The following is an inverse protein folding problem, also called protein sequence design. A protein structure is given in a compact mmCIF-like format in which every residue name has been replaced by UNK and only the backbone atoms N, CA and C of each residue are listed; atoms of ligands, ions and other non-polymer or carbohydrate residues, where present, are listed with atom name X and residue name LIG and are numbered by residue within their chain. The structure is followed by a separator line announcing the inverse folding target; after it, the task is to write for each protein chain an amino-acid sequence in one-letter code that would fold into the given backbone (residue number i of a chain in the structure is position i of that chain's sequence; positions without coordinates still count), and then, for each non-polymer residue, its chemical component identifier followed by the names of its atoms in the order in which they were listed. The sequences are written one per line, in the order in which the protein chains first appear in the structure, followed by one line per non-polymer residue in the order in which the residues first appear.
data_IF_188190013817
#
_entry.id   IF_188190013817
#
_cell.length_a   1.000
_cell.length_b   1.000
_cell.length_c   1.000
_cell.angle_alpha   90.00
_cell.angle_beta   90.00
_cell.angle_gamma   90.00
#
_symmetry.space_group_name_H-M   'P 1'
#
loop_
_entity.id
_entity.type
_entity.pdbx_description
1 polymer ?
#
# COMPACT_ATOMS: atom_id res chain seq x y z
N UNK A 1 -21.82 13.01 -7.29
CA UNK A 1 -21.00 12.07 -6.12
C UNK A 1 -20.81 10.44 -6.74
N UNK A 2 -19.30 10.96 -6.74
CA UNK A 2 -18.95 8.89 -7.24
C UNK A 2 -18.40 8.12 -6.83
N UNK A 3 -20.13 7.08 -6.59
CA UNK A 3 -20.34 5.85 -5.69
C UNK A 3 -19.06 5.16 -6.05
N UNK A 4 -18.09 4.84 -5.04
CA UNK A 4 -17.06 3.18 -5.45
C UNK A 4 -18.28 2.34 -5.07
N UNK A 5 -18.09 1.26 -6.12
CA UNK A 5 -18.59 0.31 -5.87
C UNK A 5 -17.06 -0.80 -6.19
N UNK A 6 -17.29 -2.26 -5.29
CA UNK A 6 -16.57 -3.14 -4.84
C UNK A 6 -17.12 -4.24 -6.06
N UNK A 7 -16.62 -5.02 -6.37
CA UNK A 7 -16.65 -6.38 -7.03
C UNK A 7 -15.60 -7.51 -6.43
N UNK A 8 -16.11 -8.50 -6.08
CA UNK A 8 -14.94 -9.58 -5.66
C UNK A 8 -14.91 -10.13 -6.91
N UNK A 9 -13.20 -10.90 -7.18
CA UNK A 9 -12.41 -11.44 -8.00
C UNK A 9 -11.39 -12.30 -7.34
N UNK A 10 -12.09 -13.61 -7.29
CA UNK A 10 -11.43 -14.83 -6.84
C UNK A 10 -10.18 -14.76 -8.13
N UNK A 11 -8.95 -15.03 -6.88
CA UNK A 11 -7.49 -15.36 -7.38
C UNK A 11 -7.38 -16.78 -7.37
N UNK A 12 -6.16 -17.38 -8.28
CA UNK A 12 -5.61 -18.28 -8.04
C UNK A 12 -5.22 -19.30 -6.98
N UNK A 13 -5.28 -18.52 -6.05
CA UNK A 13 -4.63 -18.85 -4.63
C UNK A 13 -5.98 -18.58 -3.56
N UNK A 14 -6.83 -19.67 -3.03
CA UNK A 14 -8.34 -19.64 -2.47
C UNK A 14 -7.95 -19.00 -1.22
N UNK A 15 -6.53 -18.43 -0.18
CA UNK A 15 -6.24 -17.69 0.73
C UNK A 15 -6.37 -16.44 0.33
N UNK A 16 -6.24 -15.87 -1.04
CA UNK A 16 -6.70 -14.37 -1.72
C UNK A 16 -7.56 -14.46 -2.21
N UNK A 17 -8.28 -13.19 -1.72
CA UNK A 17 -9.73 -12.79 -3.07
C UNK A 17 -9.13 -11.07 -3.33
N UNK A 18 -9.32 -10.29 -4.18
CA UNK A 18 -9.16 -9.48 -5.00
C UNK A 18 -10.92 -8.66 -5.51
N UNK A 19 -10.42 -7.25 -4.43
CA UNK A 19 -11.54 -6.68 -4.45
C UNK A 19 -11.54 -5.96 -5.38
N UNK A 20 -12.01 -5.63 -6.65
CA UNK A 20 -12.05 -4.35 -7.21
C UNK A 20 -12.87 -3.32 -7.31
N UNK A 21 -12.27 -2.13 -7.36
CA UNK A 21 -12.95 -0.67 -6.94
C UNK A 21 -13.01 -0.21 -9.32
N UNK A 22 -14.25 0.25 -9.17
CA UNK A 22 -14.73 1.74 -10.22
C UNK A 22 -13.58 2.37 -10.61
N UNK A 23 -13.26 3.01 -9.91
CA UNK A 23 -11.96 4.01 -9.51
C UNK A 23 -10.67 3.69 -9.09
N UNK A 24 -9.64 4.55 -9.08
CA UNK A 24 -8.34 4.57 -8.65
C UNK A 24 -8.38 4.94 -7.31
N UNK A 25 -7.73 4.33 -6.51
CA UNK A 25 -7.47 4.83 -4.66
C UNK A 25 -6.05 5.44 -4.59
N UNK A 26 -4.88 5.07 -5.24
CA UNK A 26 -4.09 5.22 -5.49
C UNK A 26 -3.35 5.62 -6.73
N UNK A 27 -2.35 6.46 -6.68
CA UNK A 27 -1.79 7.23 -7.64
C UNK A 27 -0.31 6.73 -7.97
N UNK A 28 -0.69 5.31 -8.76
CA UNK A 28 0.46 4.60 -9.18
C UNK A 28 0.83 3.81 -7.93
N UNK A 29 1.18 4.04 -6.57
CA UNK A 29 1.69 2.97 -6.23
C UNK A 29 1.28 1.76 -5.32
N UNK A 30 1.71 1.08 -5.32
CA UNK A 30 1.22 -0.55 -4.54
C UNK A 30 2.35 0.10 -3.25
N UNK A 31 0.98 -0.94 -2.02
CA UNK A 31 1.80 -0.89 -1.10
C UNK A 31 0.88 -2.20 -0.42
N UNK A 32 2.21 -3.12 0.51
CA UNK A 32 1.81 -4.04 0.69
C UNK A 32 2.07 -3.92 2.06
N UNK A 33 0.87 -4.22 3.03
CA UNK A 33 1.06 -4.43 4.88
C UNK A 33 0.74 -5.90 5.65
N UNK A 34 1.85 -6.32 5.89
CA UNK A 34 2.10 -7.67 6.53
C UNK A 34 1.37 -7.83 8.12
N UNK A 35 1.05 -6.87 8.61
CA UNK A 35 0.73 -6.39 10.23
C UNK A 35 -0.37 -4.99 9.80
N UNK A 36 -0.54 -4.69 11.31
CA UNK A 36 -1.34 -3.62 11.88
C UNK A 36 -0.15 -2.56 11.88
N UNK A 37 1.19 -2.84 12.30
CA UNK A 37 2.03 -1.62 12.77
C UNK A 37 2.41 -1.12 10.98
N UNK A 38 2.67 -1.88 10.11
CA UNK A 38 3.17 -1.71 8.99
C UNK A 38 2.25 -0.59 8.40
N UNK A 39 0.61 -1.06 8.69
CA UNK A 39 -0.27 -0.50 8.07
C UNK A 39 -0.52 1.31 8.76
N UNK A 40 -0.06 1.23 9.66
CA UNK A 40 -0.19 3.20 10.18
C UNK A 40 -0.39 4.47 9.09
N UNK A 41 -0.17 3.65 7.69
CA UNK A 41 -0.39 4.98 6.78
C UNK A 41 -0.98 5.08 5.88
N UNK A 42 -2.27 3.97 6.24
CA UNK A 42 -3.33 3.66 5.46
C UNK A 42 -4.46 3.28 6.69
N UNK A 43 -5.22 3.94 7.46
CA UNK A 43 -6.37 3.86 8.02
C UNK A 43 -7.42 2.48 7.29
N UNK A 44 -7.44 2.42 6.21
CA UNK A 44 -8.43 1.82 5.59
C UNK A 44 -8.01 0.05 6.00
N UNK A 45 -6.15 0.20 5.58
CA UNK A 45 -5.77 -1.35 5.74
C UNK A 45 -5.73 -1.44 7.62
N UNK A 46 -5.87 -0.43 8.19
CA UNK A 46 -5.52 -0.91 9.81
C UNK A 46 -6.78 -1.26 10.15
N UNK A 47 -8.25 -0.72 9.31
CA UNK A 47 -9.65 -1.08 9.27
C UNK A 47 -9.41 -2.76 8.72
N UNK A 48 -9.17 -3.23 8.32
CA UNK A 48 -8.89 -4.35 7.30
C UNK A 48 -8.17 -5.18 8.73
N UNK A 49 -7.39 -5.03 9.19
CA UNK A 49 -6.09 -5.86 10.36
C UNK A 49 -6.94 -5.74 11.65
N UNK A 50 -7.90 -5.12 11.79
CA UNK A 50 -8.90 -5.55 12.58
C UNK A 50 -9.75 -6.51 12.69
N UNK A 51 -9.66 -7.07 11.98
CA UNK A 51 -10.52 -8.50 11.40
C UNK A 51 -9.62 -9.82 12.03
N UNK A 52 -9.57 -10.38 12.62
CA UNK A 52 -8.70 -11.56 13.23
C UNK A 52 -8.06 -12.43 12.44
N UNK A 53 -8.89 -12.73 10.89
CA UNK A 53 -8.41 -13.76 10.07
C UNK A 53 -7.50 -12.76 9.11
N UNK A 54 -7.20 -11.64 9.00
CA UNK A 54 -6.65 -10.75 7.90
C UNK A 54 -4.70 -10.94 7.85
N UNK A 55 -4.49 -11.56 7.56
CA UNK A 55 -2.91 -12.11 7.56
C UNK A 55 -2.71 -10.67 6.63
N UNK A 56 -2.54 -10.69 5.74
CA UNK A 56 -1.75 -9.54 4.47
C UNK A 56 -2.86 -8.73 3.99
N UNK A 57 -2.57 -7.30 3.53
CA UNK A 57 -3.16 -6.57 2.68
C UNK A 57 -2.52 -5.78 1.61
N UNK A 58 -2.44 -6.09 0.39
CA UNK A 58 -2.31 -5.11 -0.87
C UNK A 58 -3.15 -4.52 -1.37
N UNK A 59 -2.47 -3.50 -1.59
CA UNK A 59 -3.65 -2.28 -2.09
C UNK A 59 -2.80 -1.35 -3.09
N UNK A 60 -3.08 -1.43 -4.61
CA UNK A 60 -2.70 -1.10 -5.54
C UNK A 60 -3.90 -0.37 -6.65
N UNK A 61 -3.51 0.86 -7.04
CA UNK A 61 -4.21 1.63 -8.19
C UNK A 61 -5.74 1.25 -8.28
N UNK A 62 -6.92 0.43 -8.70
CA UNK A 62 -8.09 0.39 -8.47
C UNK A 62 -8.96 -0.94 -7.35
N UNK A 63 -7.73 -1.79 -6.43
CA UNK A 63 -8.34 -2.33 -5.61
C UNK A 63 -7.64 -3.17 -4.68
N UNK A 64 -7.44 -3.75 -3.92
CA UNK A 64 -7.33 -4.09 -2.80
C UNK A 64 -7.39 -5.95 -2.70
N UNK A 65 -6.04 -6.53 -2.58
CA UNK A 65 -6.39 -8.07 -2.04
C UNK A 65 -5.83 -8.53 -1.01
N UNK A 66 -6.52 -8.73 -0.52
CA UNK A 66 -6.65 -9.30 0.85
C UNK A 66 -6.20 -11.14 1.53
N UNK A 67 -5.19 -11.22 1.75
CA UNK A 67 -4.81 -12.62 2.01
C UNK A 67 -5.58 -12.96 3.81
N UNK A 68 -6.11 -13.71 3.71
CA UNK A 68 -6.80 -14.27 5.00
C UNK A 68 -6.09 -15.42 5.43
N UNK A 69 -6.03 -15.63 7.23
CA UNK A 69 -5.64 -16.61 7.81
C UNK A 69 -6.78 -17.92 7.46
N UNK A 70 -6.13 -19.24 6.98
CA UNK A 70 -7.02 -20.47 6.71
C UNK A 70 -8.07 -21.00 7.83
N UNK A 71 -8.21 -20.32 9.06
CA UNK A 71 -9.27 -20.67 10.19
C UNK A 71 -10.42 -19.60 9.56
N UNK A 72 -10.87 -19.12 8.21
CA UNK A 72 -12.48 -19.17 8.35
C UNK A 72 -12.29 -19.05 6.47
N UNK A 73 -13.47 -19.08 5.74
CA UNK A 73 -13.28 -19.10 4.33
C UNK A 73 -14.14 -17.84 3.73
N UNK A 74 -13.65 -17.19 2.91
CA UNK A 74 -14.35 -16.41 1.75
C UNK A 74 -15.62 -16.03 1.56
N UNK A 75 -16.40 -16.89 1.51
CA UNK A 75 -17.57 -17.28 1.12
C UNK A 75 -18.59 -16.50 2.67
N UNK A 76 -17.83 -16.54 3.33
CA UNK A 76 -19.00 -16.05 4.96
C UNK A 76 -18.45 -14.73 5.13
N UNK A 77 -17.25 -14.07 4.86
CA UNK A 77 -16.70 -13.09 5.16
C UNK A 77 -16.37 -12.12 4.16
N UNK A 78 -16.44 -12.44 2.76
CA UNK A 78 -16.02 -11.18 1.55
C UNK A 78 -17.34 -10.50 1.30
N UNK A 79 -18.19 -10.49 1.30
CA UNK A 79 -19.64 -9.38 1.42
C UNK A 79 -19.65 -8.76 2.34
N UNK A 80 -19.47 -8.58 3.61
CA UNK A 80 -19.12 -8.01 4.44
C UNK A 80 -17.81 -6.99 4.84
N UNK A 81 -16.76 -8.06 3.92
CA UNK A 81 -15.61 -7.47 3.58
C UNK A 81 -15.87 -6.16 2.66
N UNK A 82 -16.87 -6.75 1.21
CA UNK A 82 -17.05 -5.34 0.39
C UNK A 82 -17.61 -4.46 0.67
N UNK A 83 -18.84 -4.51 1.32
CA UNK A 83 -19.80 -3.91 1.75
C UNK A 83 -18.78 -2.36 3.18
N UNK A 84 -17.95 -3.17 3.72
CA UNK A 84 -16.96 -2.14 4.86
C UNK A 84 -16.20 -0.92 3.80
N UNK A 85 -15.44 -1.80 2.80
CA UNK A 85 -14.55 -1.22 1.85
C UNK A 85 -15.67 -0.06 1.02
N UNK A 86 -16.50 -0.56 0.69
CA UNK A 86 -17.17 0.07 -0.09
C UNK A 86 -18.15 1.37 0.64
N UNK A 87 -18.45 1.21 1.53
CA UNK A 87 -19.19 2.15 2.74
C UNK A 87 -17.74 3.58 3.29
N UNK A 88 -16.41 2.76 3.56
CA UNK A 88 -15.69 3.62 4.14
C UNK A 88 -15.12 4.67 3.06
N UNK A 89 -15.12 4.23 1.81
CA UNK A 89 -14.66 4.85 0.52
C UNK A 89 -15.33 5.96 0.17
N UNK A 90 -16.97 5.80 -0.05
CA UNK A 90 -18.28 6.36 -0.10
C UNK A 90 -17.77 7.48 0.87
N UNK A 91 -17.79 7.74 2.33
CA UNK A 91 -17.26 8.01 3.02
C UNK A 91 -16.40 9.46 2.86
N UNK A 92 -15.23 9.13 1.93
CA UNK A 92 -14.39 9.98 1.56
C UNK A 92 -13.54 9.56 2.41
N UNK A 93 -13.26 8.33 2.78
CA UNK A 93 -12.55 7.55 3.69
C UNK A 93 -11.08 8.09 3.45
N UNK A 94 -9.68 7.95 3.90
CA UNK A 94 -8.79 7.94 3.71
C UNK A 94 -7.54 6.81 3.73
N UNK A 95 -7.47 6.36 1.94
CA UNK A 95 -6.69 5.32 1.73
C UNK A 95 -5.55 5.29 1.96
N UNK A 96 -4.73 6.38 2.45
CA UNK A 96 -3.33 6.39 2.24
C UNK A 96 -3.47 7.61 2.72
N UNK A 97 -2.57 8.03 4.23
CA UNK A 97 -1.81 8.96 4.61
C UNK A 97 -0.86 9.03 3.54
N UNK A 98 -0.86 10.30 3.05
CA UNK A 98 1.40 10.51 2.04
C UNK A 98 1.99 10.79 3.30
N UNK A 99 2.41 10.02 4.08
CA UNK A 99 3.39 10.05 4.92
C UNK A 99 4.65 10.17 4.08
N UNK A 100 4.86 11.34 3.59
CA UNK A 100 6.66 11.44 3.60
C UNK A 100 7.62 10.20 3.07
N UNK A 101 7.33 10.09 2.09
CA UNK A 101 8.61 9.55 1.07
C UNK A 101 9.25 10.42 1.49
N UNK A 102 10.73 9.35 1.87
CA UNK A 102 12.16 10.26 2.28
C UNK A 102 12.35 10.96 0.93
N UNK A 103 12.35 12.24 0.88
CA UNK A 103 12.62 13.06 -0.35
C UNK A 103 13.98 12.43 -0.85
N UNK A 104 14.25 11.52 -1.95
CA UNK A 104 15.89 11.32 -2.13
C UNK A 104 16.02 12.60 -2.21
N UNK A 105 17.31 13.11 -1.22
CA UNK A 105 17.73 14.04 -1.70
C UNK A 105 19.11 13.79 -2.78
N UNK A 106 18.78 15.00 -3.62
CA UNK A 106 19.85 14.38 -4.18
C UNK A 106 21.63 14.70 -4.10
N UNK A 107 22.21 13.60 -3.72
CA UNK A 107 23.69 13.87 -3.13
C UNK A 107 24.27 14.45 -4.46
N UNK A 108 24.76 15.38 -4.35
CA UNK A 108 25.91 16.32 -5.55
C UNK A 108 27.91 16.00 -4.90
N UNK A 109 28.04 15.21 -5.71
CA UNK A 109 29.15 14.57 -6.33
C UNK A 109 29.89 15.82 -6.53
N UNK A 110 31.54 16.18 -6.08
CA UNK A 110 31.90 16.85 -6.38
C UNK A 110 33.78 16.47 -7.02
N UNK A 111 34.13 16.36 -7.90
CA UNK A 111 35.79 15.84 -8.26
C UNK A 111 36.33 17.37 -8.03
N UNK A 112 37.39 17.03 -6.95
CA UNK A 112 38.39 18.58 -6.76
C UNK A 112 39.82 17.33 -7.77
N UNK A 113 40.51 18.06 -8.01
CA UNK A 113 41.30 18.26 -8.60
C UNK A 113 42.45 18.25 -7.65
N UNK A 114 43.12 17.28 -7.40
CA UNK A 114 44.00 17.25 -6.63
C UNK A 114 45.30 17.33 -6.76
N UNK A 115 46.64 17.77 -6.15
CA UNK A 115 47.85 18.52 -7.41
C UNK A 115 48.86 17.60 -7.69
N UNK A 116 48.26 16.27 -7.31
CA UNK A 116 49.07 14.48 -7.97
C UNK A 116 47.72 14.30 -9.05
N UNK A 117 48.47 13.99 -10.25
CA UNK A 117 47.89 14.31 -11.58
C UNK A 117 47.50 12.34 -11.47
N UNK A 118 48.00 11.72 -10.45
CA UNK A 118 47.38 10.31 -10.48
C UNK A 118 46.27 9.83 -9.52
N UNK A 119 45.86 11.08 -8.84
CA UNK A 119 44.92 10.75 -8.04
C UNK A 119 43.94 11.92 -7.77
N UNK A 120 42.67 11.82 -7.84
CA UNK A 120 41.36 12.14 -8.16
C UNK A 120 40.59 12.13 -6.82
N UNK A 121 40.04 13.31 -6.27
CA UNK A 121 39.11 13.05 -5.20
C UNK A 121 37.77 13.69 -5.28
N UNK A 122 37.10 12.48 -4.84
CA UNK A 122 35.69 13.10 -4.83
C UNK A 122 34.91 13.23 -3.17
N UNK A 123 34.06 14.62 -3.22
CA UNK A 123 33.58 14.85 -1.96
C UNK A 123 32.17 14.95 -2.47
N UNK A 124 31.39 14.41 -1.52
CA UNK A 124 30.14 13.95 -1.41
C UNK A 124 29.02 15.10 -0.69
N UNK A 125 27.93 15.31 -0.55
CA UNK A 125 27.58 16.40 0.78
C UNK A 125 26.45 15.44 1.30
N UNK A 126 26.78 14.29 1.48
CA UNK A 126 26.20 13.23 2.54
C UNK A 126 26.66 13.40 3.73
N UNK A 127 25.84 14.12 4.45
CA UNK A 127 26.60 13.65 6.42
C UNK A 127 26.28 12.26 7.03
#
# INVERSE_FOLDING_TARGET
MSNFKVSIKETSNDSIVKFELNQFITQHQSFEFNNIDEAKGSPLAQQLFYLPFVKKVYISGNFIAVERYSIVEWTDVQDEMAEQIEAYLNDNGIVMEESAAPKKVPVTVYAESTPNPAVIKFVANKK
#
